data_IF_023919519753
#
_entry.id   IF_023919519753
#
_cell.length_a   1.000
_cell.length_b   1.000
_cell.length_c   1.000
_cell.angle_alpha   90.00
_cell.angle_beta   90.00
_cell.angle_gamma   90.00
#
_symmetry.space_group_name_H-M   'P 1'
#
loop_
_entity.id
_entity.type
_entity.pdbx_description
1 polymer ?
#
# COMPACT_ATOMS: atom_id res chain seq x y z
N UNK A 1 21.67 -30.25 12.62
CA UNK A 1 20.45 -30.11 12.84
C UNK A 1 20.05 -28.64 11.90
N UNK A 2 19.58 -28.44 11.22
CA UNK A 2 19.02 -27.27 10.84
C UNK A 2 18.21 -26.41 11.41
N UNK A 3 18.64 -25.17 12.52
CA UNK A 3 17.57 -24.93 13.18
C UNK A 3 17.14 -23.24 12.26
N UNK A 4 15.55 -23.26 12.53
CA UNK A 4 15.31 -22.08 12.04
C UNK A 4 14.75 -22.25 10.38
N UNK A 5 13.79 -22.97 9.67
CA UNK A 5 12.97 -23.14 9.79
C UNK A 5 11.49 -22.72 10.43
N UNK A 6 10.56 -21.53 10.20
CA UNK A 6 9.76 -21.08 10.90
C UNK A 6 8.91 -21.88 10.57
N UNK A 7 8.13 -21.98 11.55
CA UNK A 7 6.57 -22.97 11.19
C UNK A 7 5.53 -22.65 10.23
N UNK A 8 4.78 -23.18 9.20
CA UNK A 8 3.88 -23.03 9.07
C UNK A 8 2.60 -21.58 9.65
N UNK A 9 2.40 -22.33 10.95
CA UNK A 9 1.64 -21.05 11.41
C UNK A 9 2.18 -19.78 11.51
N UNK A 10 3.82 -19.63 12.03
CA UNK A 10 4.19 -18.41 12.36
C UNK A 10 4.39 -17.58 10.91
N UNK A 11 4.43 -18.59 9.87
CA UNK A 11 4.56 -17.55 8.17
C UNK A 11 3.17 -16.90 8.27
N UNK A 12 1.82 -17.76 8.58
CA UNK A 12 0.15 -17.33 8.30
C UNK A 12 0.08 -16.27 9.02
N UNK A 13 1.18 -16.19 10.39
CA UNK A 13 0.36 -15.37 11.41
C UNK A 13 1.29 -13.71 10.82
N UNK A 14 2.35 -13.88 10.76
CA UNK A 14 3.00 -13.04 9.87
C UNK A 14 2.32 -12.30 8.70
N UNK A 15 1.94 -13.24 7.89
CA UNK A 15 1.17 -12.40 7.00
C UNK A 15 -0.09 -12.12 7.25
N UNK A 16 -0.89 -12.59 8.53
CA UNK A 16 -1.98 -11.70 8.73
C UNK A 16 -1.68 -10.57 9.20
N UNK A 17 -0.75 -10.07 10.26
CA UNK A 17 -0.27 -9.09 10.35
C UNK A 17 0.01 -8.04 9.19
N UNK A 18 0.65 -8.74 8.43
CA UNK A 18 1.23 -7.64 7.37
C UNK A 18 -0.05 -6.97 6.70
N UNK A 19 -1.38 -7.59 6.32
CA UNK A 19 -2.19 -7.46 5.75
C UNK A 19 -3.41 -6.95 6.35
N UNK A 20 -3.40 -6.63 8.10
CA UNK A 20 -3.88 -5.94 8.98
C UNK A 20 -3.15 -4.67 8.62
N UNK A 21 -1.93 -4.19 8.45
CA UNK A 21 -0.95 -2.73 8.09
C UNK A 21 -1.28 -2.90 7.27
N UNK A 22 -1.10 -3.27 6.05
CA UNK A 22 -1.62 -2.59 4.79
C UNK A 22 -3.13 -1.69 4.18
N UNK A 23 -4.19 -2.88 5.38
CA UNK A 23 -5.33 -2.34 5.20
C UNK A 23 -5.44 -1.13 5.57
N UNK A 24 -4.82 -1.19 6.90
CA UNK A 24 -4.63 0.55 7.85
C UNK A 24 -4.23 1.38 6.94
N UNK A 25 -3.27 1.05 6.19
CA UNK A 25 -2.31 2.19 5.45
C UNK A 25 -3.34 2.74 3.97
N UNK A 26 -3.70 1.82 3.54
CA UNK A 26 -4.34 2.35 2.34
C UNK A 26 -5.54 2.65 2.57
N UNK A 27 -6.17 2.18 3.68
CA UNK A 27 -7.21 2.80 4.02
C UNK A 27 -6.76 4.24 4.48
N UNK A 28 -6.03 4.51 5.47
CA UNK A 28 -5.68 6.04 6.11
C UNK A 28 -5.56 6.98 4.87
N UNK A 29 -4.68 6.36 3.88
CA UNK A 29 -4.01 6.92 2.39
C UNK A 29 -5.24 7.42 2.04
N UNK A 30 -6.61 6.54 1.40
CA UNK A 30 -7.78 6.53 0.52
C UNK A 30 -8.63 7.83 1.59
N UNK A 31 -9.03 7.69 2.96
CA UNK A 31 -9.26 8.59 3.76
C UNK A 31 -8.83 10.27 3.32
N UNK A 32 -7.70 10.39 3.40
CA UNK A 32 -6.46 11.36 3.27
C UNK A 32 -6.59 12.15 1.30
N UNK A 33 -6.52 11.36 1.02
CA UNK A 33 -7.12 11.32 -0.97
C UNK A 33 -8.57 12.34 -0.80
N UNK A 34 -9.63 11.59 -0.27
CA UNK A 34 -10.94 11.67 -0.22
C UNK A 34 -11.24 13.13 0.20
N UNK A 35 -10.69 13.31 1.53
CA UNK A 35 -10.84 14.19 2.26
C UNK A 35 -10.25 15.67 1.05
N UNK A 36 -9.07 15.62 0.51
CA UNK A 36 -8.07 16.30 -0.54
C UNK A 36 -9.52 16.60 -1.10
N UNK A 37 -9.95 15.48 -1.71
CA UNK A 37 -10.80 16.16 -3.10
C UNK A 37 -11.83 16.49 -2.51
N UNK A 38 -12.45 16.06 -0.95
CA UNK A 38 -13.74 16.71 -0.79
C UNK A 38 -13.39 18.63 -0.55
N UNK A 39 -12.10 18.88 0.12
CA UNK A 39 -11.74 20.29 0.08
C UNK A 39 -11.33 21.28 -1.22
N UNK A 40 -10.63 20.21 -2.04
CA UNK A 40 -10.55 20.53 -3.49
C UNK A 40 -12.00 21.29 -4.38
N UNK A 41 -12.98 20.56 -3.96
CA UNK A 41 -14.70 21.06 -4.34
C UNK A 41 -15.17 22.36 -3.65
N UNK A 42 -14.40 22.62 -2.71
CA UNK A 42 -14.85 23.98 -2.26
C UNK A 42 -13.66 25.06 -2.50
N UNK A 43 -12.79 25.02 -2.87
CA UNK A 43 -11.60 26.27 -3.66
C UNK A 43 -11.84 26.97 -4.99
N UNK A 44 -10.92 27.81 -4.98
CA UNK A 44 -11.58 28.86 -6.14
C UNK A 44 -11.55 27.63 -7.54
N UNK A 45 -12.06 27.85 -8.68
CA UNK A 45 -11.61 27.24 -10.04
C UNK A 45 -10.52 27.43 -10.52
N UNK A 46 -10.00 28.55 -10.07
CA UNK A 46 -8.51 29.21 -10.46
C UNK A 46 -7.51 28.37 -9.92
N UNK A 47 -7.31 27.76 -8.73
CA UNK A 47 -6.11 26.97 -8.13
C UNK A 47 -6.77 25.36 -8.59
N UNK A 48 -5.39 25.04 -9.14
CA UNK A 48 -5.26 23.73 -8.99
C UNK A 48 -5.78 22.41 -8.11
N UNK A 49 -6.48 21.58 -8.37
CA UNK A 49 -6.71 20.18 -7.44
C UNK A 49 -5.64 19.57 -6.69
N UNK A 50 -5.47 19.60 -5.61
CA UNK A 50 -4.01 18.93 -4.60
C UNK A 50 -4.61 17.20 -4.47
N UNK A 51 -5.89 16.60 -5.01
CA UNK A 51 -6.01 15.56 -4.59
C UNK A 51 -5.07 14.42 -5.57
N UNK A 52 -4.73 14.67 -6.84
CA UNK A 52 -4.17 14.07 -7.83
C UNK A 52 -2.39 14.16 -7.36
N UNK A 53 -2.00 14.58 -6.91
CA UNK A 53 -0.78 14.93 -6.25
C UNK A 53 -0.58 14.10 -4.84
N UNK A 54 -1.73 14.34 -3.89
CA UNK A 54 -2.20 13.43 -3.17
C UNK A 54 -1.99 11.69 -3.48
N UNK A 55 -2.95 11.57 -4.29
CA UNK A 55 -3.04 10.49 -4.88
C UNK A 55 -1.42 9.58 -5.60
N UNK A 56 -0.68 10.37 -6.12
CA UNK A 56 0.83 10.20 -6.55
C UNK A 56 2.03 9.84 -5.53
N UNK A 57 1.51 10.86 -4.39
CA UNK A 57 2.14 10.49 -2.50
C UNK A 57 1.67 9.34 -2.63
N UNK A 58 1.17 8.58 -2.59
CA UNK A 58 0.31 7.92 -1.94
C UNK A 58 0.48 6.16 -3.09
N UNK A 59 0.24 6.46 -3.86
CA UNK A 59 0.70 5.61 -5.04
C UNK A 59 2.41 4.94 -4.53
N UNK A 60 3.11 6.51 -4.36
CA UNK A 60 4.99 6.29 -3.79
C UNK A 60 4.93 5.11 -2.47
N UNK A 61 4.13 5.53 -1.69
CA UNK A 61 4.38 5.63 -0.37
C UNK A 61 4.29 3.57 -0.47
N UNK A 62 3.12 3.31 -0.84
CA UNK A 62 2.38 1.84 -1.09
C UNK A 62 3.40 1.12 -2.00
N UNK A 63 4.05 1.83 -2.71
CA UNK A 63 4.75 1.20 -3.50
C UNK A 63 6.48 0.88 -2.95
N UNK A 64 6.56 1.64 -2.39
CA UNK A 64 7.67 1.63 -1.24
C UNK A 64 7.53 0.59 0.10
N UNK A 65 6.41 0.60 0.40
CA UNK A 65 5.98 -0.61 1.71
C UNK A 65 6.44 -1.47 0.95
N UNK A 66 5.67 -2.32 -0.53
CA UNK A 66 5.42 -3.50 -1.19
C UNK A 66 7.27 -3.75 -1.32
N UNK A 67 8.11 -3.04 -1.79
CA UNK A 67 9.22 -3.35 -1.84
C UNK A 67 10.03 -3.33 -0.74
N UNK A 68 9.84 -3.19 0.50
CA UNK A 68 10.70 -3.05 1.57
C UNK A 68 10.08 -4.42 2.24
N UNK A 69 8.60 -4.52 2.12
CA UNK A 69 7.95 -5.88 3.20
C UNK A 69 7.81 -7.11 2.14
N UNK A 70 7.89 -7.15 0.89
CA UNK A 70 7.88 -7.95 -0.12
C UNK A 70 9.56 -8.38 0.14
N UNK A 71 10.13 -7.30 -0.53
CA UNK A 71 11.60 -7.61 -0.39
C UNK A 71 11.96 -8.58 0.98
N UNK A 72 11.76 -8.24 2.15
CA UNK A 72 11.85 -8.79 3.24
C UNK A 72 11.66 -10.09 3.47
N UNK A 73 9.92 -10.35 3.02
CA UNK A 73 9.23 -11.74 2.68
C UNK A 73 10.37 -12.38 2.03
N UNK A 74 10.33 -12.58 0.63
CA UNK A 74 11.49 -13.06 0.09
C UNK A 74 12.97 -13.48 0.43
N UNK A 75 13.66 -12.45 1.16
CA UNK A 75 14.96 -12.89 1.49
C UNK A 75 14.60 -14.12 2.54
N UNK A 76 13.24 -14.22 3.46
CA UNK A 76 13.04 -15.16 4.65
C UNK A 76 12.28 -16.27 4.04
N UNK A 77 12.10 -16.28 2.48
CA UNK A 77 11.65 -17.17 1.68
C UNK A 77 9.95 -18.18 2.20
N UNK A 78 9.26 -16.64 2.61
CA UNK A 78 8.00 -16.67 2.91
C UNK A 78 7.56 -16.64 1.22
N UNK A 79 7.49 -17.55 0.29
CA UNK A 79 6.92 -16.88 -0.79
C UNK A 79 5.60 -16.76 -0.91
N UNK A 80 4.62 -17.91 -0.35
CA UNK A 80 3.36 -17.45 -0.86
C UNK A 80 3.07 -15.66 -0.15
N UNK A 81 3.39 -15.97 1.51
CA UNK A 81 3.32 -14.36 2.34
C UNK A 81 3.36 -13.17 1.10
N UNK A 82 5.02 -13.42 0.17
CA UNK A 82 5.55 -12.13 -0.32
C UNK A 82 4.80 -12.22 -1.36
N UNK A 83 4.20 -13.19 -2.00
CA UNK A 83 3.32 -12.86 -3.28
C UNK A 83 2.02 -12.24 -2.56
N UNK A 84 1.74 -12.65 -1.84
CA UNK A 84 0.25 -12.01 -1.75
C UNK A 84 0.46 -10.77 -1.29
N UNK A 85 1.51 -10.05 -0.16
CA UNK A 85 1.77 -9.08 0.04
C UNK A 85 2.31 -8.30 -1.44
N UNK A 86 2.68 -8.38 -2.27
CA UNK A 86 3.43 -8.02 -3.79
C UNK A 86 1.43 -7.48 -4.29
N UNK A 87 1.23 -8.69 -4.23
CA UNK A 87 -0.23 -8.46 -5.10
C UNK A 87 -1.00 -7.32 -4.63
N UNK A 88 -0.95 -7.32 -3.07
CA UNK A 88 -2.39 -6.68 -2.93
C UNK A 88 -1.75 -5.24 -3.41
N UNK A 89 -0.25 -4.88 -2.15
CA UNK A 89 0.64 -3.20 -2.21
C UNK A 89 0.67 -2.69 -3.93
N UNK A 90 0.87 -4.20 -5.07
CA UNK A 90 1.05 -3.73 -6.12
C UNK A 90 -0.46 -3.14 -6.60
N UNK A 91 -1.26 -3.61 -6.45
CA UNK A 91 -2.64 -3.32 -6.62
C UNK A 91 -3.40 -2.09 -6.12
N UNK A 92 -3.04 -1.85 -4.87
CA UNK A 92 -3.16 -0.86 -4.27
C UNK A 92 -2.25 0.73 -4.81
N UNK A 93 -1.25 0.46 -5.07
CA UNK A 93 -0.49 1.18 -5.65
C UNK A 93 -0.83 1.41 -7.07
N UNK A 94 -1.26 0.81 -7.60
CA UNK A 94 -1.88 1.07 -9.08
C UNK A 94 -3.03 1.90 -9.25
N UNK A 95 -3.84 1.26 -8.59
CA UNK A 95 -4.98 2.02 -8.10
C UNK A 95 -4.93 3.39 -7.78
N UNK A 96 -3.69 4.25 -6.81
CA UNK A 96 -3.76 5.32 -6.59
C UNK A 96 -2.64 6.23 -7.61
N UNK A 97 -1.79 4.97 -8.37
CA UNK A 97 -1.31 5.78 -9.87
C UNK A 97 -2.66 6.09 -10.87
N UNK A 98 -3.68 5.76 -10.99
CA UNK A 98 -4.56 5.70 -11.46
C UNK A 98 -5.40 7.12 -11.19
N UNK A 99 -5.66 6.99 -10.23
CA UNK A 99 -6.72 8.13 -9.51
C UNK A 99 -5.21 9.08 -9.62
N UNK A 100 -4.25 9.39 -9.39
CA UNK A 100 -3.59 10.45 -10.01
C UNK A 100 -3.46 10.98 -11.37
N UNK A 101 -4.05 10.52 -12.01
CA UNK A 101 -3.98 10.30 -13.81
C UNK A 101 -5.13 11.23 -13.80
N UNK A 102 -6.37 10.96 -12.89
CA UNK A 102 -7.57 11.58 -13.53
C UNK A 102 -7.40 12.73 -12.41
N UNK A 103 -7.89 14.37 -13.15
CA UNK A 103 -7.63 15.18 -12.63
C UNK A 103 -9.25 15.68 -12.17
#
# INVERSE_FOLDING_TARGET
>A
MRYGEPSKGFQVAAGCVWLVVDVVLIGYLLFRYGMTGWSDGYDDPVNSPAAPAEARRAAWIVLGTAVVSGGLLLLRRYWVTAILQLLLTGAAAGMFALLAGHP
#
